data_IF_566220218394
#
_entry.id   IF_566220218394
#
_cell.length_a   1.000
_cell.length_b   1.000
_cell.length_c   1.000
_cell.angle_alpha   90.00
_cell.angle_beta   90.00
_cell.angle_gamma   90.00
#
_symmetry.space_group_name_H-M   'P 1'
#
loop_
_entity.id
_entity.type
_entity.pdbx_description
1 polymer ?
#
# COMPACT_ATOMS: atom_id res chain seq x y z
N UNK A 1 -17.33 -10.54 6.30
CA UNK A 1 -17.59 -9.57 6.05
C UNK A 1 -16.18 -8.83 5.58
N UNK A 2 -16.42 -7.41 4.88
CA UNK A 2 -15.24 -6.78 4.48
C UNK A 2 -13.78 -6.76 5.60
N UNK A 3 -13.28 -6.53 5.24
CA UNK A 3 -11.95 -6.20 6.51
C UNK A 3 -11.85 -7.11 7.47
N UNK A 4 -11.94 -8.47 7.32
CA UNK A 4 -11.55 -9.65 8.20
C UNK A 4 -10.42 -10.77 7.51
N UNK A 5 -9.55 -10.80 8.03
CA UNK A 5 -8.50 -11.99 7.87
C UNK A 5 -9.11 -13.34 8.30
N UNK A 6 -9.72 -14.61 7.18
CA UNK A 6 -10.11 -15.40 7.77
C UNK A 6 -10.23 -16.56 6.19
N UNK A 7 -10.24 -17.64 6.81
CA UNK A 7 -11.10 -18.80 5.93
C UNK A 7 -12.37 -18.56 5.36
N UNK A 8 -12.35 -18.64 4.02
CA UNK A 8 -13.39 -17.90 3.12
C UNK A 8 -13.62 -16.20 2.96
N UNK A 9 -13.00 -15.62 3.57
CA UNK A 9 -13.20 -14.03 3.07
C UNK A 9 -12.75 -13.43 2.48
N UNK A 10 -12.86 -12.38 1.32
CA UNK A 10 -12.35 -11.80 0.14
C UNK A 10 -10.72 -11.99 0.42
N UNK A 11 -9.91 -12.29 -0.50
CA UNK A 11 -8.53 -12.35 -0.76
C UNK A 11 -7.99 -10.56 -0.86
N UNK A 12 -8.62 -9.93 0.45
CA UNK A 12 -7.96 -8.77 0.55
C UNK A 12 -7.09 -8.32 1.47
N UNK A 13 -5.73 -7.76 1.09
CA UNK A 13 -5.03 -7.94 1.99
C UNK A 13 -3.57 -6.59 1.61
N UNK A 14 -3.35 -6.15 2.49
CA UNK A 14 -1.71 -5.21 2.17
C UNK A 14 -1.01 -6.01 2.98
N UNK A 15 0.36 -5.93 2.48
CA UNK A 15 1.89 -6.02 3.28
C UNK A 15 2.37 -4.78 3.05
N UNK A 16 2.57 -4.86 4.78
CA UNK A 16 3.24 -3.97 5.55
C UNK A 16 4.99 -3.96 5.96
N UNK A 17 5.53 -3.38 5.12
CA UNK A 17 7.05 -3.33 5.96
C UNK A 17 6.74 -2.18 7.17
N UNK A 18 6.59 -2.83 8.56
CA UNK A 18 6.56 -1.83 9.68
C UNK A 18 8.01 -0.97 9.92
N UNK A 19 9.07 -1.52 9.33
CA UNK A 19 10.32 -0.84 9.41
C UNK A 19 11.05 0.18 8.60
N UNK A 20 10.33 0.11 7.87
CA UNK A 20 9.85 1.16 6.36
C UNK A 20 10.28 2.69 6.78
N UNK A 21 11.13 3.31 6.24
CA UNK A 21 11.29 4.88 6.78
C UNK A 21 11.55 5.24 5.21
N UNK A 22 10.60 6.61 5.05
CA UNK A 22 10.16 6.92 4.01
C UNK A 22 9.47 8.08 3.39
N UNK A 23 10.60 9.04 2.92
CA UNK A 23 9.85 10.93 2.84
C UNK A 23 8.58 10.60 1.74
N UNK A 24 7.87 11.60 1.95
CA UNK A 24 6.29 11.42 0.86
C UNK A 24 7.18 12.61 0.06
N UNK A 25 6.90 12.18 -1.27
CA UNK A 25 7.53 12.42 -2.68
C UNK A 25 6.29 12.54 -3.43
N UNK A 26 5.69 13.67 -3.15
CA UNK A 26 4.66 13.64 -4.18
C UNK A 26 4.49 13.11 -5.74
N UNK A 27 5.99 13.80 -6.34
CA UNK A 27 6.09 13.29 -7.73
C UNK A 27 6.28 11.84 -7.70
N UNK A 28 6.43 10.72 -6.80
CA UNK A 28 6.30 10.04 -7.18
C UNK A 28 5.00 8.78 -6.99
N UNK A 29 3.77 9.80 -6.30
CA UNK A 29 2.79 9.32 -6.43
C UNK A 29 2.20 8.75 -7.73
N UNK A 30 1.79 7.37 -7.49
CA UNK A 30 0.89 6.86 -8.50
C UNK A 30 -0.20 7.41 -9.01
N UNK A 31 -0.75 8.17 -8.45
CA UNK A 31 -2.01 9.09 -8.89
C UNK A 31 -1.45 9.93 -9.07
N UNK A 32 -3.03 11.28 -10.44
CA UNK A 32 -2.60 12.34 -10.80
C UNK A 32 -2.27 13.51 -9.83
N UNK A 33 -2.55 13.05 -8.63
CA UNK A 33 -2.67 14.58 -7.94
C UNK A 33 -2.18 14.24 -7.10
N UNK A 34 -1.16 15.43 -6.96
CA UNK A 34 0.16 15.64 -6.56
C UNK A 34 0.17 16.83 -5.17
N UNK A 35 -0.81 17.33 -4.69
CA UNK A 35 -1.33 18.15 -4.00
C UNK A 35 -1.46 17.62 -2.68
N UNK A 36 -0.79 17.56 -1.54
CA UNK A 36 -0.60 16.82 -0.24
C UNK A 36 0.02 17.75 0.79
N UNK A 37 -0.65 17.93 1.95
CA UNK A 37 0.31 18.74 3.14
C UNK A 37 1.21 17.86 3.69
N UNK A 38 1.57 16.48 3.43
CA UNK A 38 2.55 15.62 3.87
C UNK A 38 3.95 15.64 3.26
N UNK A 39 3.95 15.92 2.17
CA UNK A 39 5.22 16.66 0.92
C UNK A 39 6.48 16.79 2.07
N UNK A 40 7.33 16.19 1.88
CA UNK A 40 9.15 16.39 2.68
C UNK A 40 8.82 15.62 3.97
N UNK A 41 7.39 15.13 4.71
CA UNK A 41 7.17 14.51 6.10
C UNK A 41 7.90 12.96 5.41
N UNK A 42 8.86 12.69 6.87
CA UNK A 42 9.28 11.19 7.21
C UNK A 42 7.95 10.20 7.32
N UNK A 43 7.79 9.28 7.16
CA UNK A 43 6.50 8.54 7.64
C UNK A 43 7.63 7.27 8.00
N UNK A 44 6.37 6.31 9.12
CA UNK A 44 7.14 5.07 9.32
C UNK A 44 6.42 3.95 8.74
N UNK A 45 6.14 2.97 8.69
CA UNK A 45 5.33 1.87 7.89
C UNK A 45 5.54 2.52 5.77
N UNK A 46 5.52 1.56 5.86
CA UNK A 46 5.60 1.28 4.32
C UNK A 46 4.73 0.20 3.48
N UNK A 47 3.70 0.24 2.40
CA UNK A 47 3.02 -0.35 1.69
C UNK A 47 3.74 -1.16 1.00
N UNK A 48 4.15 -2.85 1.10
CA UNK A 48 5.15 -3.51 -0.04
C UNK A 48 4.16 -4.38 -0.93
N UNK A 49 2.96 -4.35 -1.02
CA UNK A 49 2.37 -5.40 -1.78
C UNK A 49 1.07 -5.02 -1.32
N UNK A 50 -0.20 -5.17 -1.99
CA UNK A 50 -1.61 -5.33 -1.97
C UNK A 50 -2.12 -6.24 -2.97
N UNK A 51 -2.96 -7.46 -2.54
CA UNK A 51 -3.74 -8.29 -3.21
C UNK A 51 -4.85 -8.10 -2.76
N UNK A 52 -6.07 -7.79 -3.85
CA UNK A 52 -7.35 -7.76 -4.29
C UNK A 52 -7.45 -9.38 -4.40
N UNK A 53 -8.83 -9.59 -4.03
CA UNK A 53 -9.83 -10.58 -5.00
C UNK A 53 -8.62 -11.94 -5.22
N UNK A 54 -7.73 -12.15 -3.84
CA UNK A 54 -6.87 -13.15 -4.22
C UNK A 54 -5.60 -12.94 -5.60
N UNK A 55 -5.60 -11.65 -6.15
CA UNK A 55 -4.62 -10.88 -7.24
C UNK A 55 -3.98 -10.28 -6.67
N UNK A 56 -2.07 -9.99 -6.53
CA UNK A 56 -1.27 -9.09 -6.71
C UNK A 56 -1.65 -8.41 -7.41
N UNK A 57 -1.98 -6.73 -7.18
CA UNK A 57 -2.41 -5.84 -7.63
C UNK A 57 -1.01 -5.11 -7.74
N UNK A 58 -0.34 -4.69 -6.63
CA UNK A 58 0.68 -3.79 -6.67
C UNK A 58 1.91 -4.29 -6.06
N UNK A 59 2.97 -4.68 -6.02
CA UNK A 59 4.38 -4.96 -5.33
C UNK A 59 5.07 -5.86 -6.34
N UNK A 60 5.90 -6.82 -5.62
CA UNK A 60 6.66 -7.83 -6.12
C UNK A 60 5.76 -9.13 -6.65
N UNK A 61 5.55 -9.24 -7.96
CA UNK A 61 4.59 -10.12 -8.60
C UNK A 61 3.55 -9.82 -9.52
N UNK A 62 3.36 -8.45 -9.24
CA UNK A 62 2.25 -8.20 -9.59
C UNK A 62 2.42 -7.94 -11.48
N UNK A 63 1.31 -8.94 -12.28
CA UNK A 63 1.14 -9.14 -13.26
C UNK A 63 -0.15 -7.87 -14.24
#
# INVERSE_FOLDING_TARGET
GLGTLGVGAPGDVVLLDVESRWMVDPEAFASKGKNTPLAGMELVGGVVGTVSGGRVVWGEGAS
#
